data_IF_721347863965
#
_entry.id   IF_721347863965
#
_cell.length_a   1.000
_cell.length_b   1.000
_cell.length_c   1.000
_cell.angle_alpha   90.00
_cell.angle_beta   90.00
_cell.angle_gamma   90.00
#
_symmetry.space_group_name_H-M   'P 1'
#
loop_
_entity.id
_entity.type
_entity.pdbx_description
1 polymer ?
#
# COMPACT_ATOMS: atom_id res chain seq x y z
N UNK A 1 -12.19 -12.74 17.96
CA UNK A 1 -13.37 -11.93 16.95
C UNK A 1 -12.27 -12.63 15.64
N UNK A 2 -13.12 -13.08 14.52
CA UNK A 2 -12.37 -13.99 13.68
C UNK A 2 -12.27 -12.87 11.74
N UNK A 3 -11.65 -13.39 11.00
CA UNK A 3 -11.39 -12.57 10.00
C UNK A 3 -12.90 -12.34 9.44
N UNK A 4 -13.65 -13.15 9.01
CA UNK A 4 -15.02 -13.06 8.16
C UNK A 4 -15.87 -12.22 9.32
N UNK A 5 -15.47 -12.09 10.88
CA UNK A 5 -16.66 -11.25 11.60
C UNK A 5 -16.17 -10.33 11.13
N UNK A 6 -14.88 -9.80 11.18
CA UNK A 6 -14.49 -8.12 10.99
C UNK A 6 -14.74 -7.52 9.77
N UNK A 7 -14.77 -8.84 8.58
CA UNK A 7 -14.99 -8.56 7.20
C UNK A 7 -16.67 -8.30 6.99
N UNK A 8 -17.25 -8.88 7.79
CA UNK A 8 -18.92 -8.97 7.32
C UNK A 8 -19.29 -7.58 8.19
N UNK A 9 -18.87 -6.97 9.35
CA UNK A 9 -18.90 -5.85 10.36
C UNK A 9 -18.91 -4.48 9.17
N UNK A 10 -17.49 -4.87 8.40
CA UNK A 10 -17.15 -4.00 7.30
C UNK A 10 -17.96 -3.69 6.39
N UNK A 11 -18.36 -4.72 5.90
CA UNK A 11 -19.57 -5.07 4.30
C UNK A 11 -20.66 -4.55 4.92
N UNK A 12 -21.22 -4.41 6.12
CA UNK A 12 -22.63 -3.89 7.06
C UNK A 12 -22.19 -2.46 7.00
N UNK A 13 -21.08 -1.82 6.96
CA UNK A 13 -20.91 -0.10 7.25
C UNK A 13 -20.89 0.23 6.20
N UNK A 14 -20.40 -0.46 5.06
CA UNK A 14 -20.04 0.19 4.38
C UNK A 14 -21.56 0.68 3.24
N UNK A 15 -22.30 -0.72 3.45
CA UNK A 15 -24.11 -0.67 2.94
C UNK A 15 -24.48 0.56 3.39
N UNK A 16 -24.75 0.89 5.08
CA UNK A 16 -25.37 1.80 5.54
C UNK A 16 -24.97 3.07 5.27
N UNK A 17 -23.73 3.01 5.00
CA UNK A 17 -23.15 4.61 4.61
C UNK A 17 -23.50 5.00 2.98
N UNK A 18 -24.07 3.93 2.28
CA UNK A 18 -24.16 3.92 0.34
C UNK A 18 -23.34 4.12 -0.10
N UNK A 19 -21.32 3.66 0.18
CA UNK A 19 -20.24 3.27 -0.55
C UNK A 19 -20.73 2.30 -1.55
N UNK A 20 -20.77 3.07 -2.90
CA UNK A 20 -20.57 2.51 -4.11
C UNK A 20 -19.41 1.69 -4.10
N UNK A 21 -19.42 0.29 -4.30
CA UNK A 21 -18.11 -0.81 -4.10
C UNK A 21 -18.36 -0.83 -5.99
N UNK A 22 -18.84 -0.85 -6.72
CA UNK A 22 -18.57 -0.98 -8.27
C UNK A 22 -18.54 -2.67 -8.36
N UNK A 23 -18.93 -3.67 -8.00
CA UNK A 23 -18.88 -5.35 -7.86
C UNK A 23 -17.86 -5.36 -7.20
N UNK A 24 -16.81 -4.11 -6.91
CA UNK A 24 -15.40 -5.13 -6.35
C UNK A 24 -15.76 -5.30 -4.70
N UNK A 25 -15.14 -6.55 -4.04
CA UNK A 25 -14.84 -6.50 -3.04
C UNK A 25 -13.78 -6.28 -1.84
N UNK A 26 -14.96 -5.34 -0.92
CA UNK A 26 -14.77 -4.25 0.39
C UNK A 26 -13.65 -5.90 1.15
N UNK A 27 -12.42 -5.83 1.64
CA UNK A 27 -12.19 -6.52 3.03
C UNK A 27 -11.15 -5.96 3.35
N UNK A 28 -10.85 -5.98 4.85
CA UNK A 28 -9.63 -5.49 5.69
C UNK A 28 -8.34 -5.95 4.85
N UNK A 29 -7.63 -6.35 4.10
CA UNK A 29 -7.37 -6.56 3.38
C UNK A 29 -7.14 -5.69 2.17
N UNK A 30 -8.05 -5.71 1.48
CA UNK A 30 -8.32 -4.10 0.37
C UNK A 30 -7.95 -3.29 0.48
N UNK A 31 -8.63 -2.94 2.13
CA UNK A 31 -8.12 -1.47 3.36
C UNK A 31 -6.56 -1.61 2.97
N UNK A 32 -5.95 -2.15 3.61
CA UNK A 32 -4.58 -2.35 4.17
C UNK A 32 -3.90 -2.03 2.38
N UNK A 33 -4.15 -2.63 1.55
CA UNK A 33 -3.70 -2.50 -0.13
C UNK A 33 -3.43 -0.84 -0.34
N UNK A 34 -4.96 -0.60 -0.10
CA UNK A 34 -5.21 0.90 -0.54
C UNK A 34 -4.23 1.84 0.21
N UNK A 35 -4.36 1.54 1.77
CA UNK A 35 -3.15 2.50 2.33
C UNK A 35 -1.92 2.27 2.00
N UNK A 36 -1.38 1.20 1.93
CA UNK A 36 0.06 1.05 1.25
C UNK A 36 0.39 1.44 -0.13
N UNK A 37 -0.36 1.62 -0.73
CA UNK A 37 -0.03 1.96 -2.38
C UNK A 37 -0.34 3.62 -2.29
N UNK A 38 -0.97 4.25 -1.18
CA UNK A 38 -1.27 5.92 -1.08
C UNK A 38 0.22 6.30 0.00
N UNK A 39 0.59 5.57 0.83
CA UNK A 39 1.94 5.88 1.33
C UNK A 39 2.84 5.89 0.50
N UNK A 40 3.19 4.83 -0.36
CA UNK A 40 4.07 4.69 -1.47
C UNK A 40 4.10 5.47 -2.45
N UNK A 41 2.99 6.02 -2.74
CA UNK A 41 2.94 7.35 -3.95
C UNK A 41 2.94 8.74 -3.09
N UNK A 42 2.77 8.69 -1.88
CA UNK A 42 3.21 9.99 -0.93
C UNK A 42 4.29 10.69 -0.71
N UNK A 43 4.19 12.24 -2.08
CA UNK A 43 5.98 12.73 -2.37
C UNK A 43 6.20 13.36 -0.68
N UNK A 44 7.84 12.89 -0.64
CA UNK A 44 8.08 12.84 0.82
C UNK A 44 8.42 11.65 1.83
N UNK A 45 7.56 10.46 1.30
CA UNK A 45 6.97 9.38 1.99
C UNK A 45 8.58 8.77 2.92
N UNK A 46 8.70 8.57 3.85
CA UNK A 46 9.41 8.04 4.45
C UNK A 46 9.48 6.19 4.31
N UNK A 47 9.67 5.69 3.52
CA UNK A 47 9.31 4.15 2.68
C UNK A 47 9.68 3.24 4.13
N UNK A 48 10.90 3.80 4.94
CA UNK A 48 11.34 2.49 5.92
C UNK A 48 10.39 3.09 7.14
N UNK A 49 9.73 4.24 7.61
CA UNK A 49 8.37 4.11 8.33
C UNK A 49 7.23 3.47 7.66
N UNK A 50 6.73 4.04 6.74
CA UNK A 50 5.35 2.88 6.13
C UNK A 50 5.72 1.69 5.61
N UNK A 51 7.28 1.01 6.07
CA UNK A 51 7.32 -0.18 5.46
C UNK A 51 6.84 -1.03 7.25
N UNK A 52 7.48 -0.32 8.05
CA UNK A 52 7.65 -0.75 9.39
C UNK A 52 6.44 -0.56 9.91
N UNK A 53 5.44 0.35 9.53
CA UNK A 53 3.91 0.29 10.04
C UNK A 53 2.80 -0.61 9.69
N UNK A 54 3.28 -0.95 8.61
CA UNK A 54 2.71 -2.01 7.93
C UNK A 54 3.19 -2.95 7.86
N UNK A 55 4.06 -3.69 8.49
CA UNK A 55 4.58 -4.73 9.16
C UNK A 55 5.78 -5.40 8.06
N UNK A 56 6.26 -4.71 7.06
CA UNK A 56 6.98 -5.17 5.97
C UNK A 56 8.43 -5.04 6.38
N UNK A 57 9.21 -5.70 5.89
CA UNK A 57 10.88 -5.36 5.56
C UNK A 57 10.86 -4.00 4.39
N UNK A 58 11.53 -3.09 4.15
CA UNK A 58 11.61 -1.96 3.49
C UNK A 58 11.24 -2.62 1.93
N UNK A 59 12.31 -3.91 1.77
CA UNK A 59 12.43 -4.21 0.31
C UNK A 59 11.38 -4.98 -0.04
N UNK A 60 10.31 -5.89 0.72
CA UNK A 60 9.04 -5.90 0.61
C UNK A 60 7.85 -4.58 0.47
N UNK A 61 8.00 -3.56 0.71
CA UNK A 61 7.33 -2.63 0.55
C UNK A 61 7.08 -2.28 -0.43
N UNK A 62 8.41 -1.33 -0.62
CA UNK A 62 8.88 -1.04 -2.12
C UNK A 62 8.90 -2.28 -3.14
N UNK A 63 8.69 -3.25 -3.69
CA UNK A 63 8.57 -4.31 -4.41
C UNK A 63 7.04 -4.12 -4.68
N UNK A 64 6.28 -4.21 -3.38
CA UNK A 64 4.83 -4.67 -3.64
C UNK A 64 3.56 -2.66 -4.19
N UNK A 65 4.54 -1.66 -3.01
CA UNK A 65 3.65 -0.97 -3.19
C UNK A 65 4.31 0.37 -3.63
N UNK A 66 5.51 0.72 -3.96
CA UNK A 66 6.25 2.05 -4.75
C UNK A 66 6.82 1.59 -5.88
N UNK A 67 6.98 0.29 -6.31
CA UNK A 67 7.00 -0.07 -7.66
C UNK A 67 7.93 0.96 -8.20
N UNK A 68 9.05 0.51 -7.48
CA UNK A 68 10.53 1.10 -8.27
C UNK A 68 11.00 1.13 -9.57
N UNK A 69 10.69 1.67 -10.67
CA UNK A 69 10.77 1.47 -11.64
C UNK A 69 12.59 1.30 -11.63
N UNK A 70 13.18 0.13 -12.38
CA UNK A 70 14.24 -0.24 -12.13
C UNK A 70 15.26 0.51 -12.74
N UNK A 71 14.58 1.24 -13.89
CA UNK A 71 15.02 2.37 -14.51
C UNK A 71 15.77 3.36 -13.81
N UNK A 72 15.11 4.03 -12.83
CA UNK A 72 14.87 5.18 -12.31
C UNK A 72 16.39 4.84 -11.36
N UNK A 73 16.72 4.11 -10.26
CA UNK A 73 17.39 3.24 -10.29
C UNK A 73 18.73 3.28 -10.59
N UNK A 74 19.19 2.64 -11.67
CA UNK A 74 20.24 2.89 -12.73
C UNK A 74 20.75 4.46 -13.22
N UNK A 75 19.78 5.17 -13.20
CA UNK A 75 20.11 6.41 -13.29
C UNK A 75 20.74 7.16 -12.21
N UNK A 76 19.92 6.95 -11.20
CA UNK A 76 20.65 7.40 -10.38
C UNK A 76 21.94 6.86 -9.46
N UNK A 77 22.06 5.65 -9.87
CA UNK A 77 23.56 4.84 -9.90
C UNK A 77 24.63 5.20 -10.73
N UNK A 78 24.12 6.02 -12.25
CA UNK A 78 25.11 6.63 -12.83
C UNK A 78 25.51 7.70 -12.88
N UNK A 79 24.90 8.66 -12.24
CA UNK A 79 24.96 9.82 -12.12
C UNK A 79 25.87 10.15 -10.23
N UNK A 80 25.63 9.01 -9.56
CA UNK A 80 27.06 8.91 -8.28
C UNK A 80 27.84 8.37 -9.05
N UNK A 81 28.01 7.11 -10.10
CA UNK A 81 29.44 7.13 -10.77
C UNK A 81 29.88 7.99 -11.83
N UNK A 82 29.18 9.07 -12.18
CA UNK A 82 29.88 9.77 -13.09
C UNK A 82 30.76 11.25 -12.15
N UNK A 83 31.06 11.35 -11.01
CA UNK A 83 31.75 11.88 -10.38
C UNK A 83 32.67 11.50 -9.46
#
# INVERSE_FOLDING_TARGET
MTQKSMNDALKKLCKEISIDTQSLNISMYTCRHTIATKLGNTPGMSYPWAANRLGHSLKMFMRTYVHVDKDRNEEMLKLIADY
#
